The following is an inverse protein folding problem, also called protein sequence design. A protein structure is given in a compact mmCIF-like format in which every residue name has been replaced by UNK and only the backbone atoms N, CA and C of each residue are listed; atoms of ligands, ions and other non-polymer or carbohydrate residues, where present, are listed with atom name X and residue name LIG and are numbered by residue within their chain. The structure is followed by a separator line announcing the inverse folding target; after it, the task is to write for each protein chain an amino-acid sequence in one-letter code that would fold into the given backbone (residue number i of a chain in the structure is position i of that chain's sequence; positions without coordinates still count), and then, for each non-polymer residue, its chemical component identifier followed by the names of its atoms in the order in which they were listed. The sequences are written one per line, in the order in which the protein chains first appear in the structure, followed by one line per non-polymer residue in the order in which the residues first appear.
data_IF_188725362484
#
_entry.id   IF_188725362484
#
_cell.length_a   1.000
_cell.length_b   1.000
_cell.length_c   1.000
_cell.angle_alpha   90.00
_cell.angle_beta   90.00
_cell.angle_gamma   90.00
#
_symmetry.space_group_name_H-M   'P 1'
#
loop_
_entity.id
_entity.type
_entity.pdbx_description
1 polymer ?
#
# COMPACT_ATOMS: atom_id res chain seq x y z
N UNK A 1 35.23 30.86 -19.48
CA UNK A 1 34.93 29.67 -18.96
C UNK A 1 33.59 29.79 -18.72
N UNK A 2 32.65 29.75 -19.16
CA UNK A 2 31.29 29.82 -18.21
C UNK A 2 30.85 28.48 -17.63
N UNK A 3 30.45 28.60 -16.32
CA UNK A 3 29.86 27.47 -16.18
C UNK A 3 28.54 27.14 -16.29
N UNK A 4 27.86 26.48 -16.92
CA UNK A 4 26.58 26.02 -17.45
C UNK A 4 25.83 25.38 -16.44
N UNK A 5 24.33 25.91 -16.53
CA UNK A 5 23.21 25.98 -15.68
C UNK A 5 23.10 25.34 -14.55
N UNK A 6 22.63 25.46 -13.99
CA UNK A 6 21.45 24.08 -13.04
C UNK A 6 20.07 24.31 -13.65
N UNK A 7 19.77 23.42 -14.65
CA UNK A 7 18.30 23.46 -14.91
C UNK A 7 17.53 23.17 -13.49
N UNK A 8 16.95 24.36 -13.43
CA UNK A 8 15.89 23.98 -12.28
C UNK A 8 14.98 23.02 -13.26
N UNK A 9 14.56 21.62 -12.66
CA UNK A 9 13.47 21.01 -12.55
C UNK A 9 12.17 21.71 -12.00
N UNK A 10 11.17 22.55 -12.55
CA UNK A 10 10.19 23.12 -12.74
C UNK A 10 9.25 22.02 -12.58
N UNK A 11 9.18 21.77 -11.04
CA UNK A 11 8.20 20.24 -11.32
C UNK A 11 6.47 21.29 -11.53
N UNK A 12 6.50 20.94 -12.65
CA UNK A 12 4.52 21.29 -12.82
C UNK A 12 3.72 20.50 -11.60
N UNK A 13 2.89 21.27 -10.95
CA UNK A 13 2.08 20.37 -10.17
C UNK A 13 1.30 19.17 -10.79
N UNK A 14 1.57 17.97 -11.01
CA UNK A 14 0.92 16.78 -11.51
C UNK A 14 -0.30 17.42 -10.69
N UNK A 15 -1.02 16.10 -10.56
CA UNK A 15 -2.40 15.93 -9.93
C UNK A 15 -2.22 15.21 -8.25
N UNK A 16 -2.37 16.21 -7.07
CA UNK A 16 -2.56 15.40 -6.43
C UNK A 16 -2.28 13.80 -6.23
N UNK A 17 -1.67 12.81 -6.46
CA UNK A 17 -1.37 11.28 -5.76
C UNK A 17 -2.26 10.72 -4.82
N UNK A 18 -2.47 11.96 -4.17
CA UNK A 18 -2.87 11.64 -2.67
C UNK A 18 -4.25 12.31 -2.17
N UNK A 19 -5.73 11.71 -1.97
CA UNK A 19 -6.70 12.19 -1.17
C UNK A 19 -6.49 12.55 0.28
N UNK A 20 -6.23 13.79 0.70
CA UNK A 20 -5.99 14.29 1.98
C UNK A 20 -4.86 15.27 2.46
N UNK A 21 -4.31 15.25 3.94
CA UNK A 21 -2.62 16.02 4.13
C UNK A 21 -1.92 15.16 4.08
N UNK A 22 -1.04 15.66 3.24
CA UNK A 22 0.20 14.69 2.65
C UNK A 22 0.73 13.90 3.50
N UNK A 23 0.92 12.87 4.08
CA UNK A 23 1.78 11.89 5.11
C UNK A 23 3.51 12.49 5.10
N UNK A 24 3.94 13.85 5.58
CA UNK A 24 4.77 14.34 5.36
C UNK A 24 5.87 14.84 7.12
N UNK A 25 7.02 14.74 6.50
CA UNK A 25 7.67 15.41 7.75
C UNK A 25 6.62 14.83 9.37
N UNK A 26 6.34 15.40 10.43
CA UNK A 26 5.84 15.02 11.61
C UNK A 26 4.98 13.92 11.32
N UNK A 27 3.94 14.65 10.89
CA UNK A 27 2.33 13.58 10.53
C UNK A 27 3.19 12.35 9.89
N UNK A 28 4.42 12.38 9.07
CA UNK A 28 4.91 10.01 8.54
C UNK A 28 5.08 9.74 9.76
N UNK A 29 6.25 10.84 10.26
CA UNK A 29 7.05 10.06 11.64
C UNK A 29 5.95 9.55 12.67
N UNK A 30 5.04 10.34 12.90
CA UNK A 30 4.12 9.87 14.36
C UNK A 30 3.08 8.85 13.85
N UNK A 31 3.18 8.72 12.72
CA UNK A 31 2.25 7.81 11.90
C UNK A 31 2.89 6.49 12.21
N UNK A 32 3.99 6.47 11.74
CA UNK A 32 5.35 5.15 11.67
C UNK A 32 5.47 4.58 13.24
N UNK A 33 5.69 5.52 13.62
CA UNK A 33 5.92 5.10 15.54
C UNK A 33 4.08 4.67 15.94
N UNK A 34 3.07 4.73 15.42
CA UNK A 34 1.59 4.10 16.18
C UNK A 34 1.78 2.80 15.18
N UNK A 35 2.33 2.41 13.94
CA UNK A 35 2.60 1.51 13.48
C UNK A 35 3.24 0.18 14.20
N UNK A 36 3.98 0.62 14.77
CA UNK A 36 4.78 -0.33 15.68
C UNK A 36 4.21 -1.23 16.62
N UNK A 37 3.05 -0.48 17.15
CA UNK A 37 2.31 -1.33 17.50
C UNK A 37 1.32 -2.71 17.26
N UNK A 38 1.49 -2.60 15.51
CA UNK A 38 0.84 -3.63 14.85
C UNK A 38 1.87 -4.87 14.03
N UNK A 39 3.11 -4.83 14.66
CA UNK A 39 3.96 -5.76 13.90
C UNK A 39 3.49 -7.09 13.99
N UNK A 40 2.72 -7.70 14.38
CA UNK A 40 2.17 -8.63 14.33
C UNK A 40 1.31 -9.22 13.64
N UNK A 41 0.61 -8.02 13.29
CA UNK A 41 -0.32 -8.37 11.81
C UNK A 41 0.62 -7.98 10.47
N UNK A 42 1.83 -7.16 10.70
CA UNK A 42 2.73 -7.33 9.58
C UNK A 42 2.82 -8.34 9.19
N UNK A 43 3.93 -9.04 10.62
CA UNK A 43 3.98 -11.04 10.11
C UNK A 43 3.35 -11.35 9.53
N UNK A 44 1.87 -11.56 10.14
CA UNK A 44 1.00 -12.50 9.84
C UNK A 44 0.61 -12.49 8.23
N UNK A 45 0.55 -11.06 7.84
CA UNK A 45 -0.11 -10.87 6.56
C UNK A 45 1.40 -10.89 5.76
N UNK A 46 2.77 -10.71 6.12
CA UNK A 46 3.80 -10.93 5.15
C UNK A 46 3.92 -12.66 5.02
N UNK A 47 3.50 -13.30 5.95
CA UNK A 47 4.17 -15.00 6.49
C UNK A 47 3.03 -15.25 4.93
N UNK A 48 1.14 -15.01 5.11
CA UNK A 48 0.08 -15.12 4.19
C UNK A 48 1.16 -14.83 2.83
N UNK A 49 1.48 -13.92 2.66
CA UNK A 49 2.11 -13.42 1.37
C UNK A 49 2.98 -14.45 0.70
N UNK A 50 4.00 -14.63 2.03
CA UNK A 50 5.25 -15.23 1.53
C UNK A 50 4.55 -17.22 0.78
N UNK A 51 3.96 -17.36 1.62
CA UNK A 51 3.29 -18.96 1.05
C UNK A 51 2.82 -18.85 -0.15
N UNK A 52 2.61 -18.18 -1.16
CA UNK A 52 1.73 -17.34 -2.31
C UNK A 52 3.14 -17.30 -3.16
N UNK A 53 4.07 -17.04 -2.80
CA UNK A 53 5.27 -16.37 -4.12
C UNK A 53 6.30 -17.51 -3.79
N UNK A 54 7.22 -17.25 -5.10
CA UNK A 54 8.33 -18.26 -5.92
C UNK A 54 9.23 -17.79 -4.95
N UNK A 55 10.34 -18.55 -4.51
CA UNK A 55 11.69 -17.80 -4.41
C UNK A 55 11.83 -16.85 -5.31
N UNK A 56 13.06 -15.80 -5.06
CA UNK A 56 13.77 -15.04 -6.07
C UNK A 56 12.64 -13.93 -6.91
N UNK A 57 11.10 -14.12 -7.12
CA UNK A 57 10.45 -13.14 -7.33
C UNK A 57 10.03 -12.05 -6.94
N UNK A 58 10.38 -11.35 -7.97
CA UNK A 58 10.09 -9.30 -8.09
C UNK A 58 9.04 -9.14 -7.09
N UNK A 59 8.52 -8.11 -6.17
CA UNK A 59 7.41 -7.93 -5.52
C UNK A 59 7.74 -6.53 -5.59
N UNK A 60 6.38 -5.92 -6.07
CA UNK A 60 6.52 -4.34 -5.34
C UNK A 60 5.36 -3.98 -4.67
N UNK A 61 5.35 -3.34 -3.41
CA UNK A 61 4.71 -2.81 -2.43
C UNK A 61 4.17 -1.35 -2.94
N UNK A 62 3.31 -0.91 -2.98
CA UNK A 62 2.40 0.09 -3.03
C UNK A 62 2.08 0.84 -2.01
N UNK A 63 2.68 1.95 -1.48
CA UNK A 63 2.31 2.78 -0.69
C UNK A 63 3.11 2.02 0.89
N UNK A 64 4.09 1.57 1.05
CA UNK A 64 4.84 0.75 2.07
C UNK A 64 4.96 1.70 3.39
N UNK A 65 4.71 3.01 3.43
CA UNK A 65 4.35 3.74 4.36
C UNK A 65 6.19 3.93 4.90
N UNK A 66 6.05 3.30 6.58
CA UNK A 66 7.11 3.22 7.19
C UNK A 66 8.05 1.74 6.78
N UNK A 67 7.53 0.54 5.83
CA UNK A 67 8.03 -0.30 5.15
C UNK A 67 8.00 -1.64 5.88
N UNK A 68 7.45 -1.54 6.87
CA UNK A 68 7.24 -2.74 8.00
C UNK A 68 6.76 -4.20 7.34
N UNK A 69 5.52 -4.15 6.49
CA UNK A 69 5.08 -5.43 5.94
C UNK A 69 6.48 -6.01 4.63
N UNK A 70 7.57 -4.98 4.07
CA UNK A 70 8.27 -5.12 3.01
C UNK A 70 9.71 -5.27 4.28
N UNK A 71 9.67 -5.50 4.68
CA UNK A 71 11.02 -5.78 6.02
C UNK A 71 10.49 -7.30 6.40
N UNK A 72 8.82 -7.59 7.09
CA UNK A 72 8.87 -9.01 7.15
C UNK A 72 8.61 -9.60 6.45
N UNK A 73 8.21 -9.20 5.14
CA UNK A 73 8.36 -10.36 3.91
C UNK A 73 9.51 -10.26 3.51
N UNK A 74 10.54 -9.55 3.61
CA UNK A 74 11.83 -10.12 3.42
C UNK A 74 12.48 -11.11 4.42
N UNK A 75 12.36 -11.13 4.93
CA UNK A 75 12.99 -11.98 6.20
C UNK A 75 12.45 -13.44 6.36
N UNK A 76 11.53 -13.66 5.56
CA UNK A 76 10.73 -14.77 5.43
C UNK A 76 11.02 -15.83 4.11
N UNK A 77 12.08 -15.10 2.87
CA UNK A 77 12.49 -15.81 1.51
C UNK A 77 13.63 -14.90 0.57
N UNK A 78 14.06 -15.31 -0.30
CA UNK A 78 14.33 -14.33 -0.96
C UNK A 78 13.83 -13.48 -1.80
N UNK A 79 12.97 -12.80 -1.89
CA UNK A 79 12.44 -11.94 -2.65
C UNK A 79 13.32 -10.79 -3.09
N UNK A 80 12.68 -10.09 -4.77
CA UNK A 80 13.29 -8.92 -4.53
C UNK A 80 12.43 -7.88 -4.28
N UNK A 81 12.34 -7.50 -3.30
CA UNK A 81 11.15 -6.61 -3.29
C UNK A 81 11.61 -5.14 -3.55
N UNK A 82 10.57 -4.33 -3.53
CA UNK A 82 10.88 -2.84 -4.49
C UNK A 82 9.13 -2.00 -3.62
N UNK A 83 9.82 -1.05 -2.85
CA UNK A 83 8.74 -0.45 -2.41
C UNK A 83 8.01 1.19 -3.13
N UNK A 84 7.17 1.58 -3.57
CA UNK A 84 6.76 2.38 -3.95
C UNK A 84 5.92 3.81 -2.86
N UNK A 85 6.14 4.81 -2.74
CA UNK A 85 5.69 5.77 -1.84
C UNK A 85 5.85 7.25 -2.73
N UNK A 86 4.35 7.80 -2.51
CA UNK A 86 4.49 9.37 -2.85
C UNK A 86 5.47 10.28 -1.64
N UNK A 87 5.71 10.16 -0.56
CA UNK A 87 6.10 10.53 0.32
C UNK A 87 7.58 10.38 0.71
N UNK A 88 8.08 11.54 0.40
CA UNK A 88 9.98 11.09 0.52
C UNK A 88 10.18 10.77 2.25
N UNK A 89 9.81 11.38 3.32
CA UNK A 89 9.36 11.18 4.75
C UNK A 89 9.38 9.55 4.65
N UNK A 90 8.31 9.09 4.05
CA UNK A 90 8.31 7.46 3.85
C UNK A 90 9.27 6.88 3.61
N UNK A 91 9.57 7.30 2.65
CA UNK A 91 10.89 6.57 1.79
C UNK A 91 12.48 6.35 2.86
N UNK A 92 12.45 7.75 3.27
CA UNK A 92 13.64 7.69 4.45
C UNK A 92 13.60 7.29 5.36
N UNK A 93 12.05 7.06 6.26
CA UNK A 93 12.20 6.20 7.25
C UNK A 93 12.13 5.01 6.70
N UNK A 94 11.34 3.95 5.78
CA UNK A 94 11.64 2.95 5.23
C UNK A 94 12.61 2.41 4.88
N UNK A 95 13.90 2.84 4.13
CA UNK A 95 14.88 2.71 4.13
C UNK A 95 15.92 2.42 5.30
N UNK A 96 16.21 3.66 6.43
CA UNK A 96 16.21 3.25 7.24
C UNK A 96 16.06 2.44 8.52
N UNK A 97 14.55 2.00 8.48
CA UNK A 97 13.88 0.50 9.19
C UNK A 97 14.66 -0.41 8.57
N UNK A 98 14.51 -0.85 6.82
CA UNK A 98 15.03 -1.46 6.26
C UNK A 98 16.67 -2.35 6.66
N UNK A 99 17.62 -1.07 6.67
CA UNK A 99 18.48 -1.22 6.87
C UNK A 99 19.04 -1.29 8.33
N UNK A 100 18.48 -0.85 9.46
CA UNK A 100 18.43 -1.48 10.80
C UNK A 100 17.94 -2.92 10.96
N UNK A 101 16.78 -3.11 10.15
CA UNK A 101 16.81 -4.37 10.25
C UNK A 101 17.98 -5.95 9.45
N UNK A 102 18.80 -5.11 8.33
CA UNK A 102 19.23 -6.10 7.92
C UNK A 102 18.83 -6.71 6.71
N UNK A 103 18.13 -5.87 6.29
CA UNK A 103 17.36 -6.62 5.02
C UNK A 103 17.86 -5.37 3.64
N UNK A 104 17.66 -6.13 2.50
CA UNK A 104 18.18 -5.37 1.18
C UNK A 104 16.71 -5.39 0.92
N UNK A 105 15.84 -3.78 0.37
CA UNK A 105 14.56 -3.69 -0.05
C UNK A 105 14.91 -1.98 -0.90
N UNK A 106 14.85 -1.61 -2.11
CA UNK A 106 14.28 -0.83 -2.79
C UNK A 106 13.33 0.50 -2.53
N UNK A 107 13.58 1.08 -2.46
CA UNK A 107 12.45 2.04 -1.70
C UNK A 107 12.64 3.41 -2.72
N UNK A 108 11.52 3.73 -3.77
CA UNK A 108 11.11 5.09 -4.83
C UNK A 108 10.06 5.55 -4.39
N UNK A 109 10.65 7.21 -4.70
CA UNK A 109 10.12 7.90 -4.48
C UNK A 109 9.28 7.82 -5.83
N UNK A 110 7.72 7.81 -5.62
CA UNK A 110 6.38 7.51 -6.83
C UNK A 110 4.63 7.94 -6.94
N UNK A 111 4.38 8.21 -8.16
CA UNK A 111 3.16 8.37 -7.55
C UNK A 111 2.31 6.76 -7.99
N UNK A 112 1.38 6.28 -7.87
CA UNK A 112 1.22 5.10 -7.37
C UNK A 112 -0.05 4.97 -9.55
N UNK A 113 -0.49 6.41 -9.70
CA UNK A 113 -0.72 6.18 -10.67
C UNK A 113 -0.13 6.76 -12.13
N UNK A 114 1.06 7.03 -11.88
CA UNK A 114 2.23 7.05 -12.42
C UNK A 114 3.56 6.24 -12.47
N UNK A 115 3.72 5.29 -12.04
CA UNK A 115 4.84 4.62 -11.86
C UNK A 115 6.05 4.36 -11.86
N UNK A 116 7.11 4.29 -11.97
CA UNK A 116 8.47 4.80 -12.69
C UNK A 116 9.23 3.83 -13.07
N UNK A 117 8.44 2.37 -13.18
CA UNK A 117 9.07 1.70 -14.06
C UNK A 117 8.56 0.54 -15.21
N UNK A 118 9.38 -0.09 -15.59
CA UNK A 118 9.05 -0.52 -16.93
C UNK A 118 7.88 -1.70 -17.13
N UNK A 119 6.99 -1.92 -18.22
CA UNK A 119 6.34 -3.04 -18.12
C UNK A 119 6.71 -3.88 -17.47
N UNK A 120 5.77 -5.09 -17.45
CA UNK A 120 5.90 -6.39 -16.75
C UNK A 120 7.44 -6.70 -15.84
N UNK A 121 7.22 -5.80 -15.22
CA UNK A 121 8.70 -5.79 -14.24
C UNK A 121 8.23 -6.18 -12.48
N UNK A 122 6.99 -6.98 -12.43
CA UNK A 122 6.49 -7.61 -10.76
C UNK A 122 5.95 -8.93 -11.23
N UNK A 123 6.65 -9.69 -10.30
CA UNK A 123 6.05 -11.08 -10.55
C UNK A 123 4.61 -11.08 -9.51
N UNK A 124 4.54 -9.80 -8.57
CA UNK A 124 3.31 -10.14 -7.48
C UNK A 124 3.45 -8.27 -7.41
N UNK A 125 2.19 -7.73 -7.09
CA UNK A 125 2.06 -6.10 -6.53
C UNK A 125 1.09 -6.51 -5.31
N UNK A 126 1.26 -5.17 -4.51
CA UNK A 126 0.64 -5.81 -3.20
C UNK A 126 0.53 -3.60 -2.54
N UNK A 127 -1.03 -3.97 -2.30
CA UNK A 127 -1.01 -2.85 -1.57
C UNK A 127 -1.72 -2.39 -0.29
N UNK A 128 -1.43 -2.14 0.89
CA UNK A 128 -2.52 -2.30 2.12
C UNK A 128 -2.85 -0.75 3.08
N UNK A 129 -3.57 -0.83 3.57
CA UNK A 129 -4.49 0.11 3.63
C UNK A 129 -3.81 1.45 3.26
N UNK A 130 -3.65 1.70 2.13
CA UNK A 130 -3.66 3.21 1.18
C UNK A 130 -4.06 3.39 0.18
N UNK A 131 -4.65 2.45 -0.52
CA UNK A 131 -5.72 2.14 -1.94
C UNK A 131 -7.02 3.87 -1.79
N UNK A 132 -7.54 3.65 -0.30
CA UNK A 132 -8.79 3.86 -0.43
C UNK A 132 -8.48 5.83 0.13
N UNK A 133 -6.73 6.29 -0.37
CA UNK A 133 -6.45 7.36 -0.38
C UNK A 133 -5.94 7.80 -1.50
N UNK A 134 -5.75 6.94 -2.80
CA UNK A 134 -5.33 7.32 -4.05
C UNK A 134 -6.15 8.34 -4.95
N UNK A 135 -5.92 9.05 -5.25
CA UNK A 135 -6.87 10.68 -6.13
C UNK A 135 -7.12 10.08 -6.94
N UNK A 136 -6.83 9.28 -8.24
CA UNK A 136 -6.97 8.41 -9.46
C UNK A 136 -6.99 6.53 -9.47
N UNK A 137 -8.07 5.78 -8.23
CA UNK A 137 -7.66 4.63 -8.58
C UNK A 137 -7.75 3.72 -9.32
N UNK A 138 -8.01 4.26 -10.55
CA UNK A 138 -8.43 3.55 -11.66
C UNK A 138 -6.56 3.49 -12.22
N UNK A 139 -6.50 4.69 -12.51
CA UNK A 139 -5.36 4.69 -13.45
C UNK A 139 -4.20 3.84 -12.21
N UNK A 140 -4.25 4.39 -10.72
CA UNK A 140 -3.33 3.14 -10.10
C UNK A 140 -3.39 1.67 -10.65
N UNK A 141 -4.99 0.92 -10.44
CA UNK A 141 -4.71 -0.47 -10.93
C UNK A 141 -4.28 0.11 -12.28
N UNK A 142 -4.29 0.56 -13.36
CA UNK A 142 -3.70 0.57 -14.76
C UNK A 142 -2.40 0.67 -14.55
N UNK A 143 -1.77 0.85 -13.75
CA UNK A 143 -0.24 0.44 -13.35
C UNK A 143 -0.03 -0.43 -12.70
N UNK A 144 -0.51 -0.64 -11.68
CA UNK A 144 -0.43 -2.22 -11.05
C UNK A 144 -0.39 -3.37 -12.34
N UNK A 145 -1.73 -3.32 -13.18
CA UNK A 145 -1.44 -4.60 -14.21
C UNK A 145 -0.61 -3.91 -15.38
N UNK A 146 -0.13 -2.97 -15.82
CA UNK A 146 1.14 -2.34 -16.46
C UNK A 146 2.52 -3.12 -16.31
N UNK A 147 2.49 -2.95 -14.56
CA UNK A 147 3.71 -3.20 -14.13
C UNK A 147 4.14 -4.88 -14.21
N UNK A 148 2.65 -5.12 -13.85
CA UNK A 148 2.38 -6.67 -13.69
C UNK A 148 2.72 -8.21 -14.81
N UNK A 149 3.66 -9.01 -14.47
CA UNK A 149 3.28 -9.67 -15.64
C UNK A 149 2.74 -10.60 -16.07
N UNK A 150 2.76 -10.76 -17.37
CA UNK A 150 1.47 -11.64 -17.59
C UNK A 150 1.78 -13.05 -16.67
N UNK A 151 -0.06 -13.80 -16.15
CA UNK A 151 0.28 -14.67 -15.66
C UNK A 151 0.26 -14.90 -13.82
N UNK A 152 0.38 -13.31 -13.38
CA UNK A 152 0.91 -12.92 -12.50
C UNK A 152 0.04 -12.20 -11.15
N UNK A 153 -0.23 -11.98 -9.93
CA UNK A 153 -1.54 -11.31 -9.18
C UNK A 153 -0.81 -10.19 -8.40
N UNK A 154 -2.11 -9.48 -8.31
CA UNK A 154 -1.78 -8.26 -7.72
C UNK A 154 -3.43 -8.63 -6.17
N UNK A 155 -2.50 -7.95 -5.09
CA UNK A 155 -3.66 -8.08 -3.95
C UNK A 155 -3.49 -6.66 -3.34
N UNK A 156 -4.95 -5.87 -3.41
CA UNK A 156 -5.46 -4.81 -2.87
C UNK A 156 -6.14 -5.41 -1.36
N UNK A 157 -5.26 -5.12 -0.15
CA UNK A 157 -6.39 -5.39 1.06
C UNK A 157 -6.33 -3.54 1.86
N UNK A 158 -7.94 -3.36 1.99
CA UNK A 158 -7.97 -1.98 2.54
C UNK A 158 -9.36 -1.97 3.39
N UNK A 159 -9.89 -0.90 3.77
CA UNK A 159 -10.81 -1.13 5.07
C UNK A 159 -12.00 -1.19 3.80
N UNK A 160 -13.33 -1.67 4.50
CA UNK A 160 -14.28 -1.49 3.67
C UNK A 160 -15.41 -0.61 4.37
N UNK A 161 -16.15 0.44 3.52
CA UNK A 161 -16.60 1.32 3.96
C UNK A 161 -18.05 1.22 4.73
N UNK A 162 -18.34 -0.14 4.50
CA UNK A 162 -19.71 -0.61 5.07
C UNK A 162 -19.26 -1.68 6.24
N UNK A 163 -18.46 -1.39 7.03
CA UNK A 163 -18.35 -1.96 8.45
C UNK A 163 -19.35 -1.36 9.51
N UNK A 164 -19.75 -2.06 10.35
CA UNK A 164 -20.45 -1.34 11.50
C UNK A 164 -19.82 -0.95 12.66
N UNK A 165 -20.71 -0.26 13.99
CA UNK A 165 -19.81 0.27 14.68
C UNK A 165 -19.53 -0.72 15.67
N UNK A 166 -20.62 -2.04 15.46
CA UNK A 166 -20.24 -3.02 16.46
C UNK A 166 -18.89 -4.00 16.07
N UNK A 167 -18.54 -4.08 14.65
CA UNK A 167 -17.07 -5.03 14.47
C UNK A 167 -16.42 -4.00 14.87
N UNK A 168 -16.08 -2.63 14.94
CA UNK A 168 -15.20 -1.99 15.05
C UNK A 168 -14.84 -2.31 16.70
N UNK A 169 -15.64 -2.17 17.54
CA UNK A 169 -15.98 -2.11 18.87
C UNK A 169 -15.49 -3.37 19.02
N UNK A 170 -15.68 -4.42 18.59
CA UNK A 170 -15.37 -5.83 18.57
C UNK A 170 -13.64 -6.02 18.66
N UNK A 171 -13.45 -5.40 17.31
CA UNK A 171 -11.77 -5.18 16.55
C UNK A 171 -10.94 -4.51 18.25
N UNK A 172 -11.81 -3.82 18.15
CA UNK A 172 -10.37 -2.74 19.31
C UNK A 172 -10.99 -3.88 20.81
N UNK A 173 -11.75 -4.19 21.19
CA UNK A 173 -11.65 -4.83 22.43
C UNK A 173 -10.55 -6.11 22.32
N UNK A 174 -10.81 -6.91 21.08
CA UNK A 174 -9.88 -7.85 20.45
C UNK A 174 -8.16 -7.49 21.04
N UNK A 175 -7.96 -6.00 20.09
CA UNK A 175 -6.57 -5.56 20.23
C UNK A 175 -6.20 -4.82 21.21
N UNK A 176 -6.89 -5.63 22.52
CA UNK A 176 -6.27 -4.97 23.94
C UNK A 176 -5.67 -3.58 24.12
N UNK A 177 -5.70 -2.75 23.64
CA UNK A 177 -5.92 -1.34 23.30
C UNK A 177 -5.92 -0.84 24.79
N UNK A 178 -5.98 0.24 25.10
CA UNK A 178 -6.42 1.14 26.48
C UNK A 178 -7.18 1.87 26.10
N UNK A 179 -8.18 2.29 26.76
CA UNK A 179 -9.52 2.71 26.72
C UNK A 179 -9.80 3.92 25.98
N UNK A 180 -8.36 4.58 26.56
CA UNK A 180 -8.07 5.72 25.42
C UNK A 180 -7.68 5.99 23.98
N UNK A 181 -6.94 5.08 23.47
CA UNK A 181 -6.46 4.83 22.58
C UNK A 181 -7.44 4.31 21.69
N UNK A 182 -8.41 3.29 22.57
CA UNK A 182 -9.35 2.55 22.04
C UNK A 182 -10.50 3.57 21.44
N UNK A 183 -10.55 4.90 21.91
CA UNK A 183 -11.53 6.02 22.02
C UNK A 183 -11.22 6.58 20.67
N UNK A 184 -9.97 7.00 20.74
CA UNK A 184 -9.19 7.79 19.72
C UNK A 184 -9.21 7.02 18.76
N UNK A 185 -8.91 5.88 18.24
CA UNK A 185 -8.91 4.90 17.30
C UNK A 185 -10.69 4.82 16.46
N UNK A 186 -11.81 4.58 17.45
CA UNK A 186 -13.01 4.95 16.77
C UNK A 186 -13.59 6.25 16.38
N UNK A 187 -12.95 7.27 17.06
CA UNK A 187 -13.14 8.43 15.95
C UNK A 187 -12.33 8.38 14.55
N UNK A 188 -11.28 8.26 14.47
CA UNK A 188 -10.54 8.20 13.49
C UNK A 188 -11.32 7.35 12.35
N UNK A 189 -11.47 6.36 13.12
CA UNK A 189 -12.42 5.44 11.93
C UNK A 189 -13.84 6.13 11.44
N UNK A 190 -14.54 6.28 11.91
CA UNK A 190 -16.01 7.05 12.33
C UNK A 190 -15.85 8.05 11.45
N UNK A 191 -14.89 9.20 11.38
CA UNK A 191 -14.68 10.72 10.70
C UNK A 191 -13.87 10.73 10.05
N UNK A 192 -12.55 9.66 9.62
CA UNK A 192 -11.84 10.14 8.74
C UNK A 192 -11.86 8.80 7.85
N UNK A 193 -11.44 7.48 8.32
CA UNK A 193 -10.86 6.28 7.55
C UNK A 193 -11.78 5.96 6.61
N UNK A 194 -13.53 5.68 7.41
CA UNK A 194 -14.50 4.92 6.77
C UNK A 194 -15.07 6.31 5.40
N UNK A 195 -14.84 7.23 5.63
CA UNK A 195 -15.32 8.18 4.87
C UNK A 195 -15.04 7.83 3.49
N UNK A 196 -13.83 7.37 3.20
CA UNK A 196 -12.60 7.18 1.99
C UNK A 196 -12.68 6.02 1.89
N UNK A 197 -12.91 5.19 2.41
CA UNK A 197 -13.08 3.09 2.15
C UNK A 197 -14.13 3.47 0.87
N UNK A 198 -14.11 2.09 0.35
CA UNK A 198 -14.54 1.40 -0.56
C UNK A 198 -15.52 0.28 -0.12
N UNK A 199 -16.59 0.03 -0.68
CA UNK A 199 -17.41 -0.87 -0.85
C UNK A 199 -17.03 -1.89 -1.63
N UNK A 200 -17.84 -3.10 -1.51
CA UNK A 200 -17.73 -4.57 -2.71
C UNK A 200 -17.88 -4.01 -3.70
N UNK A 201 -19.07 -3.20 -4.14
CA UNK A 201 -18.88 -3.01 -5.27
C UNK A 201 -18.78 -1.78 -6.18
N UNK A 202 -17.79 -0.67 -5.00
CA UNK A 202 -17.03 0.28 -5.55
C UNK A 202 -15.99 -0.45 -6.38
N UNK A 203 -15.15 -1.33 -5.92
CA UNK A 203 -14.17 -1.92 -6.35
C UNK A 203 -14.24 -3.07 -7.71
N UNK A 204 -15.57 -3.52 -7.37
CA UNK A 204 -15.71 -4.25 -8.99
C UNK A 204 -15.86 -3.50 -9.80
N UNK A 205 -16.66 -1.95 -9.85
CA UNK A 205 -16.90 -0.67 -10.89
C UNK A 205 -15.37 -0.60 -10.75
N UNK A 206 -14.72 -0.33 -10.21
CA UNK A 206 -13.47 0.04 -10.74
C UNK A 206 -12.60 -0.77 -11.15
N UNK A 207 -12.55 -1.82 -10.81
CA UNK A 207 -11.75 -3.02 -11.94
C UNK A 207 -12.32 -3.05 -13.40
N UNK A 208 -13.62 -3.17 -13.39
CA UNK A 208 -14.42 -3.02 -14.95
C UNK A 208 -14.27 -2.05 -15.67
N UNK A 209 -13.74 -1.05 -15.23
CA UNK A 209 -12.98 0.54 -15.76
C UNK A 209 -11.45 0.34 -15.97
N UNK A 210 -10.98 -0.47 -15.12
CA UNK A 210 -9.20 -0.97 -14.86
C UNK A 210 -9.02 -1.94 -15.89
N UNK A 211 -7.81 -1.90 -16.44
CA UNK A 211 -7.09 -2.74 -17.57
C UNK A 211 -7.58 -4.44 -16.74
N UNK A 212 -7.38 -4.97 -15.72
CA UNK A 212 -7.66 -5.91 -14.80
C UNK A 212 -9.16 -6.16 -15.52
N UNK A 213 -9.72 -5.83 -15.54
CA UNK A 213 -11.80 -5.85 -16.08
C UNK A 213 -12.65 -6.97 -15.05
N UNK A 214 -11.73 -7.49 -13.94
CA UNK A 214 -12.44 -8.46 -12.80
C UNK A 214 -11.68 -8.27 -11.61
N UNK A 215 -11.99 -8.82 -10.63
CA UNK A 215 -11.48 -9.11 -9.68
C UNK A 215 -12.00 -10.48 -8.25
N UNK A 216 -11.63 -10.79 -7.66
CA UNK A 216 -12.29 -11.63 -7.05
C UNK A 216 -11.98 -11.01 -5.38
N UNK A 217 -13.24 -10.96 -4.66
CA UNK A 217 -13.08 -9.91 -3.25
C UNK A 217 -13.42 -11.00 -2.68
N UNK A 218 -12.37 -10.77 -1.10
CA UNK A 218 -12.49 -11.75 0.16
C UNK A 218 -12.88 -10.84 1.44
N UNK A 219 -14.06 -10.75 2.06
CA UNK A 219 -14.19 -9.76 3.47
C UNK A 219 -12.93 -10.49 4.34
N UNK A 220 -12.55 -9.74 5.00
CA UNK A 220 -11.80 -9.69 5.95
C UNK A 220 -12.22 -8.84 7.43
N UNK A 221 -11.91 -8.88 8.38
CA UNK A 221 -12.25 -8.53 9.84
C UNK A 221 -13.13 -7.53 9.46
N UNK A 222 -12.28 -6.41 9.34
CA UNK A 222 -12.79 -4.98 8.84
C UNK A 222 -12.78 -4.16 7.34
N UNK A 223 -11.48 -5.24 6.50
CA UNK A 223 -11.31 -4.94 5.06
C UNK A 223 -12.39 -5.79 4.04
N UNK A 224 -11.56 -5.65 3.09
CA UNK A 224 -11.52 -6.33 1.34
C UNK A 224 -10.04 -6.73 1.42
N UNK A 225 -9.76 -8.00 1.20
CA UNK A 225 -8.89 -8.75 -0.05
C UNK A 225 -9.05 -8.44 -1.23
N UNK A 226 -8.65 -7.47 -1.90
CA UNK A 226 -9.38 -7.51 -3.43
C UNK A 226 -8.00 -8.27 -4.79
N UNK A 227 -8.14 -9.44 -4.93
CA UNK A 227 -7.73 -10.17 -5.74
C UNK A 227 -7.72 -9.56 -7.34
N UNK A 228 -6.14 -9.18 -7.73
CA UNK A 228 -6.37 -9.05 -9.34
C UNK A 228 -5.47 -9.94 -10.07
N UNK A 229 -5.56 -10.71 -10.83
CA UNK A 229 -4.98 -11.31 -12.03
C UNK A 229 -4.10 -10.85 -13.41
N UNK A 230 -3.40 -10.64 -14.10
CA UNK A 230 -3.46 -10.43 -15.44
C UNK A 230 -2.92 -11.71 -16.20
N UNK A 231 -3.95 -12.05 -17.17
CA UNK A 231 -4.11 -12.99 -17.62
C UNK A 231 -2.73 -13.19 -18.26
N UNK A 232 -2.57 -14.57 -19.09
CA UNK A 232 -1.23 -15.05 -19.78
C UNK A 232 -1.84 -14.41 -21.22
N UNK A 233 -0.71 -13.37 -21.99
CA UNK A 233 -0.98 -13.03 -22.96
C UNK A 233 -1.76 -12.17 -23.26
N UNK A 234 -2.13 -10.95 -22.70
CA UNK A 234 -2.71 -9.70 -22.18
C UNK A 234 -1.83 -8.71 -23.34
#
# INVERSE_FOLDING_TARGET
VRCLGEEQFMQTAGPKGYKGIGMEGWTARWYARTRLNEMDDFRHKAKKVAEKLRPECDVLEVAPGPGYFSIELAKLGAFHITGLDISRTFIEIASENARTAGVKIAFRLGNASAMPFPDESFDFVYCSAAFKNFSEPVEAMNEMHRVLRPGCRALICDLRKDVSLDEIQSYIRQSGRSWFDAWLTKMAFRHMLIKRAYTRDDFERMASQSKFRSCQIHAAALGLEVHFSKPLGS
#
